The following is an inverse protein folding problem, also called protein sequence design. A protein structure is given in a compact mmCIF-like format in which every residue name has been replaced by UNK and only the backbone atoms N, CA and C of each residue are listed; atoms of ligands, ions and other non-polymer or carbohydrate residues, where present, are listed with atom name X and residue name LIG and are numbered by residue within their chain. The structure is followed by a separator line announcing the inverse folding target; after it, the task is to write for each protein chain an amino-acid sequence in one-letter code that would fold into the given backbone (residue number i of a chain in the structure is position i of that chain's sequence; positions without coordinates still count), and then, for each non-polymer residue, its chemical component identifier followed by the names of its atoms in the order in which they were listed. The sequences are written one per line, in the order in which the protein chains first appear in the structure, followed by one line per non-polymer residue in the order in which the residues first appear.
data_IF_221694293325
#
_entry.id   IF_221694293325
#
_cell.length_a   1.000
_cell.length_b   1.000
_cell.length_c   1.000
_cell.angle_alpha   90.00
_cell.angle_beta   90.00
_cell.angle_gamma   90.00
#
_symmetry.space_group_name_H-M   'P 1'
#
loop_
_entity.id
_entity.type
_entity.pdbx_description
1 polymer ?
#
# COMPACT_ATOMS: atom_id res chain seq x y z
N UNK A 1 73.39 -3.98 -23.42
CA UNK A 1 72.78 -3.96 -21.91
C UNK A 1 71.22 -3.80 -21.93
N UNK A 2 70.50 -4.90 -21.56
CA UNK A 2 69.18 -5.22 -21.73
C UNK A 2 68.47 -4.67 -20.55
N UNK A 3 67.78 -3.92 -20.67
CA UNK A 3 65.72 -3.85 -19.86
C UNK A 3 65.89 -4.26 -18.84
N UNK A 4 65.48 -2.89 -18.04
CA UNK A 4 64.32 -2.78 -16.98
C UNK A 4 63.46 -1.71 -16.31
N UNK A 5 62.32 -2.27 -17.29
CA UNK A 5 61.31 -1.07 -17.34
C UNK A 5 60.63 -1.35 -15.97
N UNK A 6 60.72 0.05 -15.55
CA UNK A 6 59.90 0.25 -14.03
C UNK A 6 58.20 -0.07 -15.05
N UNK A 7 57.91 -1.71 -13.90
CA UNK A 7 56.74 -2.07 -14.18
C UNK A 7 55.81 -0.48 -13.52
N UNK A 8 55.11 -0.44 -14.22
CA UNK A 8 53.88 0.56 -13.80
C UNK A 8 52.99 -0.40 -12.57
N UNK A 9 53.20 -0.64 -11.74
CA UNK A 9 51.96 -1.21 -10.84
C UNK A 9 50.48 -0.84 -10.70
N UNK A 10 50.10 -1.48 -11.83
CA UNK A 10 48.70 -1.84 -12.37
C UNK A 10 48.14 -2.34 -10.44
N UNK A 11 47.47 -0.54 -10.21
CA UNK A 11 46.55 -1.02 -9.29
C UNK A 11 45.16 -1.75 -9.85
N UNK A 12 45.57 -3.19 -9.72
CA UNK A 12 44.30 -3.98 -9.83
C UNK A 12 43.34 -3.34 -8.87
N UNK A 13 42.38 -2.32 -9.15
CA UNK A 13 41.03 -2.11 -8.92
C UNK A 13 40.56 -3.49 -8.74
N UNK A 14 39.99 -4.21 -7.70
CA UNK A 14 38.45 -4.93 -7.15
C UNK A 14 39.13 -6.13 -7.14
N UNK A 15 38.82 -5.97 -5.58
CA UNK A 15 38.06 -6.88 -4.33
C UNK A 15 37.54 -6.46 -3.67
N UNK A 16 37.21 -6.16 -2.60
CA UNK A 16 36.47 -5.50 -1.41
C UNK A 16 36.18 -7.01 -0.99
N UNK A 17 36.98 -7.24 -0.13
CA UNK A 17 36.83 -8.68 0.45
C UNK A 17 35.84 -9.06 1.00
N UNK A 18 35.41 -10.12 1.03
CA UNK A 18 34.16 -10.12 1.02
C UNK A 18 33.09 -9.85 2.12
N UNK A 19 34.13 -10.17 3.70
CA UNK A 19 33.60 -9.32 4.84
C UNK A 19 33.32 -7.82 4.69
N UNK A 20 34.02 -6.87 3.78
CA UNK A 20 33.54 -5.28 4.08
C UNK A 20 32.45 -5.17 2.63
N UNK A 21 31.83 -5.83 1.99
CA UNK A 21 31.08 -6.13 1.02
C UNK A 21 29.40 -6.54 1.64
N UNK A 22 30.05 -7.78 2.50
CA UNK A 22 28.71 -7.93 3.07
C UNK A 22 28.18 -6.91 4.81
N UNK A 23 29.34 -5.91 4.93
CA UNK A 23 29.07 -4.77 5.85
C UNK A 23 28.53 -3.95 4.94
N UNK A 24 28.58 -3.28 4.08
CA UNK A 24 28.10 -2.36 2.92
C UNK A 24 26.67 -2.56 2.46
N UNK A 25 26.38 -4.42 2.02
CA UNK A 25 25.48 -4.74 2.09
C UNK A 25 24.07 -4.74 3.73
N UNK A 26 25.17 -5.01 4.61
CA UNK A 26 24.47 -4.49 5.50
C UNK A 26 23.89 -3.54 6.19
N UNK A 27 24.50 -2.29 5.78
CA UNK A 27 24.31 -0.80 5.86
C UNK A 27 23.69 -0.78 5.33
N UNK A 28 23.55 -1.09 3.90
CA UNK A 28 22.12 -0.70 2.91
C UNK A 28 20.69 -1.54 3.21
N UNK A 29 20.73 -2.45 4.33
CA UNK A 29 19.57 -2.73 4.43
C UNK A 29 18.45 -2.22 5.22
N UNK A 30 18.71 -1.25 6.05
CA UNK A 30 18.12 -0.54 6.89
C UNK A 30 17.07 0.75 5.74
N UNK A 31 18.08 0.92 4.91
CA UNK A 31 17.70 2.05 3.08
C UNK A 31 16.62 1.02 2.18
N UNK A 32 16.99 -0.40 1.91
CA UNK A 32 16.13 -0.93 1.07
C UNK A 32 15.17 -1.53 1.91
N UNK A 33 14.78 -1.64 3.14
CA UNK A 33 13.65 -2.00 3.81
C UNK A 33 13.18 -0.60 3.87
N UNK A 34 13.47 0.25 4.19
CA UNK A 34 12.77 1.51 4.22
C UNK A 34 12.26 1.70 2.68
N UNK A 35 12.74 1.97 1.58
CA UNK A 35 11.92 1.57 0.26
C UNK A 35 11.18 0.36 -0.06
N UNK A 36 11.32 -0.53 0.37
CA UNK A 36 10.41 -1.71 0.38
C UNK A 36 8.96 -1.39 1.06
N UNK A 37 9.38 -1.06 2.49
CA UNK A 37 7.66 -0.34 3.13
C UNK A 37 7.36 0.96 2.21
N UNK A 38 8.01 1.71 1.67
CA UNK A 38 7.41 3.38 1.10
C UNK A 38 6.93 2.43 -0.20
N UNK A 39 7.41 1.30 -0.63
CA UNK A 39 6.83 0.44 -1.88
C UNK A 39 5.49 -0.01 -1.43
N UNK A 40 5.51 -0.65 -0.92
CA UNK A 40 4.49 -1.47 -0.38
C UNK A 40 3.15 -0.55 0.06
N UNK A 41 3.60 0.32 1.11
CA UNK A 41 2.26 1.65 1.41
C UNK A 41 1.76 2.64 0.26
N UNK A 42 2.48 2.66 -0.40
CA UNK A 42 2.17 3.35 -1.78
C UNK A 42 1.70 2.48 -2.70
N UNK A 43 1.74 1.40 -3.12
CA UNK A 43 0.87 0.19 -3.73
C UNK A 43 -0.29 -0.36 -2.90
N UNK A 44 -0.59 0.20 -1.64
CA UNK A 44 -1.81 -0.13 -0.55
C UNK A 44 -3.06 0.89 -0.96
N UNK A 45 -2.10 1.85 -0.41
CA UNK A 45 -2.88 3.37 -0.75
C UNK A 45 -3.13 3.45 -2.35
N UNK A 46 -2.89 3.02 -3.55
CA UNK A 46 -3.37 3.46 -4.72
C UNK A 46 -4.28 1.73 -4.86
N UNK A 47 -4.25 0.66 -4.21
CA UNK A 47 -5.40 -0.37 -4.41
C UNK A 47 -6.83 0.29 -3.84
N UNK A 48 -6.19 0.93 -2.63
CA UNK A 48 -7.56 1.63 -1.60
C UNK A 48 -8.19 2.37 -2.78
N UNK A 49 -7.39 3.59 -3.27
CA UNK A 49 -7.93 4.45 -4.42
C UNK A 49 -9.07 3.67 -5.39
N UNK A 50 -8.27 3.21 -6.25
CA UNK A 50 -8.95 2.19 -7.22
C UNK A 50 -10.12 1.45 -6.51
N UNK A 51 -10.33 1.60 -5.79
CA UNK A 51 -11.54 0.85 -5.31
C UNK A 51 -12.46 1.40 -4.89
N UNK A 52 -12.30 2.96 -4.20
CA UNK A 52 -13.24 3.55 -3.73
C UNK A 52 -13.48 4.41 -4.60
N UNK A 53 -12.68 4.74 -6.11
CA UNK A 53 -13.25 5.18 -7.20
C UNK A 53 -14.07 4.02 -8.42
N UNK A 54 -14.15 3.17 -8.11
CA UNK A 54 -14.81 1.80 -8.72
C UNK A 54 -16.13 1.65 -7.86
N UNK A 55 -16.28 1.89 -6.28
CA UNK A 55 -17.24 2.25 -6.02
C UNK A 55 -18.45 3.33 -6.23
N UNK A 56 -17.55 4.34 -6.51
CA UNK A 56 -18.29 5.97 -6.48
C UNK A 56 -18.40 5.94 -8.04
N UNK A 57 -17.64 4.77 -8.77
CA UNK A 57 -18.27 4.86 -10.70
C UNK A 57 -19.26 4.30 -10.72
N UNK A 58 -19.47 3.07 -9.77
CA UNK A 58 -21.04 2.25 -9.98
C UNK A 58 -22.12 3.63 -10.23
N UNK A 59 -21.74 4.58 -9.29
CA UNK A 59 -22.82 5.55 -8.82
C UNK A 59 -23.26 6.46 -9.71
N UNK A 60 -22.40 6.79 -10.83
CA UNK A 60 -22.21 7.81 -12.46
C UNK A 60 -23.25 8.11 -12.77
N UNK A 61 -24.60 7.24 -12.51
CA UNK A 61 -25.89 7.40 -13.00
C UNK A 61 -26.30 9.14 -12.69
N UNK A 62 -25.55 10.34 -11.67
CA UNK A 62 -25.82 11.56 -11.75
C UNK A 62 -24.89 12.65 -12.10
N UNK A 63 -24.78 12.80 -13.03
CA UNK A 63 -23.61 14.15 -13.30
C UNK A 63 -22.52 14.78 -12.79
N UNK A 64 -22.06 13.99 -11.75
CA UNK A 64 -20.99 14.71 -10.68
C UNK A 64 -19.25 13.81 -11.44
N UNK A 65 -18.98 14.81 -12.30
CA UNK A 65 -17.64 14.32 -12.73
C UNK A 65 -16.59 14.32 -11.88
N UNK A 66 -16.58 14.53 -10.75
CA UNK A 66 -15.60 14.39 -9.54
C UNK A 66 -15.67 13.63 -8.22
N UNK A 67 -15.40 13.33 -8.10
CA UNK A 67 -15.01 12.34 -6.70
C UNK A 67 -13.47 12.48 -6.47
N UNK A 68 -12.93 13.56 -4.99
CA UNK A 68 -11.55 12.97 -4.11
C UNK A 68 -11.87 13.31 -3.30
N UNK A 69 -10.25 12.50 -2.59
CA UNK A 69 -10.38 11.90 -1.24
C UNK A 69 -9.37 13.42 -0.59
N UNK A 70 -10.28 14.33 0.25
CA UNK A 70 -9.99 15.79 1.06
C UNK A 70 -9.34 15.46 2.06
N UNK A 71 -9.96 13.90 2.98
CA UNK A 71 -8.97 13.92 3.71
C UNK A 71 -8.82 12.54 4.65
N UNK A 72 -7.70 12.16 5.23
CA UNK A 72 -7.46 10.76 5.73
C UNK A 72 -6.94 10.55 7.35
N UNK A 73 -7.48 10.04 7.70
CA UNK A 73 -7.70 10.03 9.51
C UNK A 73 -7.05 8.68 9.52
N UNK A 74 -5.93 8.60 10.61
CA UNK A 74 -5.95 7.51 11.50
C UNK A 74 -6.60 6.91 12.42
N UNK A 75 -7.13 5.76 12.44
CA UNK A 75 -7.83 5.36 13.62
C UNK A 75 -7.17 3.85 14.19
N UNK A 76 -7.46 3.76 15.60
CA UNK A 76 -7.29 2.13 16.44
C UNK A 76 -8.51 1.04 15.37
N UNK A 77 -8.43 0.57 14.81
CA UNK A 77 -8.97 -0.81 14.26
C UNK A 77 -10.18 -1.10 15.42
N UNK A 78 -11.03 -1.60 14.47
CA UNK A 78 -12.41 -1.93 15.76
C UNK A 78 -11.92 -3.33 15.73
N UNK A 79 -11.61 -3.89 17.48
CA UNK A 79 -11.40 -5.28 18.34
C UNK A 79 -12.22 -6.05 17.58
N UNK A 80 -13.62 -6.18 16.85
CA UNK A 80 -14.29 -6.81 16.29
C UNK A 80 -13.72 -7.19 14.90
N UNK A 81 -13.12 -6.14 14.40
CA UNK A 81 -12.60 -6.76 12.54
C UNK A 81 -11.55 -7.26 13.19
N UNK A 82 -10.62 -7.74 13.78
CA UNK A 82 -9.06 -8.40 14.36
C UNK A 82 -9.93 -9.98 13.89
N UNK A 83 -11.07 -10.28 14.80
CA UNK A 83 -11.74 -11.38 14.80
C UNK A 83 -12.84 -12.04 13.29
N UNK A 84 -13.20 -10.91 12.93
CA UNK A 84 -13.54 -11.49 11.49
C UNK A 84 -12.90 -11.71 10.38
N UNK A 85 -11.65 -11.21 10.45
CA UNK A 85 -10.92 -10.91 9.10
C UNK A 85 -9.60 -12.42 9.64
N UNK A 86 -9.36 -12.45 10.80
CA UNK A 86 -8.81 -14.21 11.61
C UNK A 86 -9.58 -15.45 10.50
N UNK A 87 -11.10 -15.08 10.73
CA UNK A 87 -11.86 -15.91 10.92
C UNK A 87 -12.17 -16.48 8.64
N UNK A 88 -12.26 -14.98 8.06
CA UNK A 88 -12.59 -15.07 6.72
C UNK A 88 -11.11 -15.43 5.99
N UNK A 89 -9.59 -15.25 6.34
CA UNK A 89 -8.61 -15.02 5.72
C UNK A 89 -7.58 -15.49 6.21
N UNK A 90 -7.17 -17.14 6.95
CA UNK A 90 -6.99 -17.37 7.99
C UNK A 90 -5.38 -16.97 7.93
N UNK A 91 -4.58 -16.88 9.04
CA UNK A 91 -3.09 -15.45 9.36
C UNK A 91 -2.90 -14.37 8.89
N UNK A 92 -4.00 -13.72 8.53
CA UNK A 92 -4.42 -11.94 8.15
C UNK A 92 -4.08 -11.65 10.09
N UNK A 93 -3.34 -10.68 9.64
CA UNK A 93 -2.87 -9.73 10.57
C UNK A 93 -3.39 -8.58 10.57
N UNK A 94 -4.16 -7.42 10.78
CA UNK A 94 -4.75 -6.19 10.71
C UNK A 94 -3.40 -5.48 11.46
N UNK A 95 -2.97 -4.67 10.55
CA UNK A 95 -2.11 -3.48 10.64
C UNK A 95 -2.46 -2.12 10.98
N UNK A 96 -3.42 -1.71 10.06
CA UNK A 96 -3.79 -0.28 10.53
C UNK A 96 -5.34 -0.27 9.95
N UNK A 97 -5.90 0.76 10.54
CA UNK A 97 -7.55 1.54 9.81
C UNK A 97 -7.42 2.80 9.76
N UNK A 98 -7.44 3.76 8.29
CA UNK A 98 -7.94 4.58 8.20
C UNK A 98 -9.52 4.77 8.00
N UNK A 99 -9.69 6.19 8.42
CA UNK A 99 -10.78 6.92 7.56
C UNK A 99 -10.86 7.59 6.65
N UNK A 100 -10.90 7.79 5.47
CA UNK A 100 -10.90 8.34 4.06
C UNK A 100 -12.27 9.10 3.97
N UNK A 101 -12.22 10.60 3.72
CA UNK A 101 -13.33 11.02 3.51
C UNK A 101 -13.40 11.39 2.15
N UNK A 102 -14.38 11.15 1.36
CA UNK A 102 -14.10 11.75 -0.22
C UNK A 102 -15.29 12.93 -0.28
N UNK A 103 -14.83 14.08 -1.17
CA UNK A 103 -15.78 15.08 -1.34
C UNK A 103 -16.70 13.99 -2.71
N UNK A 104 -17.92 14.65 -3.38
CA UNK A 104 -18.86 14.10 -4.59
C UNK A 104 -19.74 15.10 -4.12
N UNK A 105 -19.62 16.29 -5.12
CA UNK A 105 -20.33 17.54 -5.17
C UNK A 105 -20.44 18.12 -4.07
N UNK A 106 -21.77 18.41 -4.00
CA UNK A 106 -21.97 18.82 -2.43
C UNK A 106 -22.16 17.79 -0.90
N UNK A 107 -21.97 16.68 -1.32
CA UNK A 107 -22.14 15.94 -0.08
C UNK A 107 -20.41 15.43 0.37
N UNK A 108 -20.34 14.84 1.35
CA UNK A 108 -19.00 14.01 2.01
C UNK A 108 -19.50 12.66 2.18
N UNK A 109 -18.47 11.89 1.88
CA UNK A 109 -18.95 9.96 2.18
C UNK A 109 -17.62 10.13 2.65
N UNK A 110 -18.18 9.02 3.85
CA UNK A 110 -16.39 8.53 4.60
C UNK A 110 -16.49 6.48 4.54
N UNK A 111 -15.24 6.66 4.00
CA UNK A 111 -14.49 4.88 3.90
C UNK A 111 -13.63 4.59 4.82
N UNK A 112 -14.27 3.52 5.50
CA UNK A 112 -13.26 2.79 6.43
C UNK A 112 -12.18 2.02 5.52
N UNK A 113 -11.16 1.88 5.82
CA UNK A 113 -9.86 1.19 4.68
C UNK A 113 -8.96 0.68 5.90
N UNK A 114 -9.24 -0.66 5.88
CA UNK A 114 -8.44 -1.83 6.55
C UNK A 114 -7.38 -2.11 5.96
N UNK A 115 -6.27 -2.37 6.99
CA UNK A 115 -4.96 -2.97 5.54
C UNK A 115 -4.40 -4.33 6.65
N UNK A 116 -4.27 -5.16 5.78
CA UNK A 116 -3.62 -6.64 6.34
C UNK A 116 -2.40 -7.05 5.61
N UNK A 117 -1.52 -7.68 6.69
CA UNK A 117 -0.96 -8.68 5.99
C UNK A 117 -1.07 -9.97 6.30
N UNK A 118 -0.81 -11.12 5.27
CA UNK A 118 -0.39 -12.49 5.80
C UNK A 118 0.98 -12.85 5.11
N UNK A 119 2.07 -13.19 5.85
CA UNK A 119 3.04 -14.04 5.20
C UNK A 119 3.46 -12.57 4.24
N UNK A 120 4.30 -12.92 3.04
CA UNK A 120 4.51 -11.89 1.57
C UNK A 120 3.47 -11.14 1.41
N UNK A 121 1.88 -11.33 1.60
CA UNK A 121 1.24 -10.75 1.07
C UNK A 121 0.45 -9.44 1.77
N UNK A 122 -0.25 -8.26 1.06
CA UNK A 122 -0.67 -7.06 1.42
C UNK A 122 -1.86 -6.80 1.03
N UNK A 123 -3.05 -6.93 1.74
CA UNK A 123 -3.90 -6.03 0.91
C UNK A 123 -4.45 -5.31 1.78
N UNK A 124 -5.89 -4.33 1.30
CA UNK A 124 -6.57 -3.80 2.14
C UNK A 124 -8.03 -4.28 1.86
N UNK A 125 -9.07 -3.61 2.99
CA UNK A 125 -10.64 -4.07 2.55
C UNK A 125 -11.21 -2.18 2.40
N UNK A 126 -11.91 -2.12 1.87
CA UNK A 126 -12.76 -0.89 2.07
C UNK A 126 -14.32 -0.84 2.53
N UNK A 127 -14.55 -0.57 3.50
CA UNK A 127 -16.01 -0.88 3.68
C UNK A 127 -16.55 0.86 4.17
N UNK A 128 -17.78 0.82 3.52
CA UNK A 128 -18.50 2.02 3.66
C UNK A 128 -18.77 2.62 5.33
N UNK A 129 -18.67 3.59 5.29
CA UNK A 129 -19.22 3.99 6.86
C UNK A 129 -20.59 4.88 7.66
N UNK A 130 -21.27 4.71 6.17
CA UNK A 130 -22.58 5.79 6.17
C UNK A 130 -23.50 5.02 5.30
N UNK A 131 -24.84 5.30 5.23
CA UNK A 131 -26.07 4.69 5.05
C UNK A 131 -25.95 4.35 3.05
N UNK A 132 -25.64 6.07 2.68
CA UNK A 132 -25.30 6.21 1.38
C UNK A 132 -24.41 5.54 0.51
N UNK A 133 -22.74 5.71 1.64
CA UNK A 133 -21.89 4.94 0.82
C UNK A 133 -21.88 3.31 1.40
N UNK A 134 -23.02 2.88 1.76
CA UNK A 134 -23.38 1.63 2.18
C UNK A 134 -24.21 1.24 0.57
N UNK A 135 -25.01 1.66 0.18
CA UNK A 135 -26.39 1.68 -0.67
C UNK A 135 -25.18 1.62 -1.86
N UNK A 136 -24.67 2.54 -2.27
CA UNK A 136 -23.62 2.69 -3.40
C UNK A 136 -22.62 1.19 -3.61
N UNK A 137 -21.80 1.16 -2.39
CA UNK A 137 -21.03 -0.48 -2.07
C UNK A 137 -21.95 -1.49 -2.84
N UNK A 138 -23.36 -1.64 -2.22
CA UNK A 138 -23.81 -2.78 -2.69
C UNK A 138 -24.18 -2.88 -3.97
N UNK A 139 -24.69 -1.27 -4.29
CA UNK A 139 -24.50 -1.36 -6.24
C UNK A 139 -23.56 -1.56 -6.46
N UNK A 140 -22.17 -1.03 -6.52
CA UNK A 140 -21.17 -1.85 -7.08
C UNK A 140 -20.74 -3.12 -7.38
N UNK A 141 -21.27 -3.50 -5.71
CA UNK A 141 -20.91 -5.13 -5.54
C UNK A 141 -22.15 -5.94 -6.91
N UNK A 142 -23.40 -5.58 -6.89
CA UNK A 142 -24.69 -5.81 -8.21
C UNK A 142 -24.18 -5.91 -9.50
N UNK A 143 -22.84 -4.58 -9.45
CA UNK A 143 -22.99 -4.56 -10.99
C UNK A 143 -21.93 -5.32 -11.26
N UNK A 144 -20.82 -5.47 -10.94
CA UNK A 144 -20.01 -6.81 -10.68
C UNK A 144 -20.42 -8.20 -11.12
N UNK A 145 -21.50 -8.16 -10.99
CA UNK A 145 -22.20 -9.71 -11.07
C UNK A 145 -22.83 -10.29 -12.59
N UNK A 146 -23.04 -8.54 -13.15
CA UNK A 146 -23.56 -8.85 -14.49
C UNK A 146 -22.84 -8.37 -15.24
#
# INVERSE_FOLDING_TARGET
MGLGRHAEADFEMDMLPDRLASYERAQMFPARRRQAIASIKRTLIGQAERRIAGIEAACRRRSCPTSSVTQVENVPGPAWLRAFYRVSDPGSSHIATQIWTVRRCDATRRYSVHYFGAGDFFFNVVLPCDAMSTVDYCRSLIMDLF
#
